data_IF_998304289227
#
_entry.id   IF_998304289227
#
_cell.length_a   1.000
_cell.length_b   1.000
_cell.length_c   1.000
_cell.angle_alpha   90.00
_cell.angle_beta   90.00
_cell.angle_gamma   90.00
#
_symmetry.space_group_name_H-M   'P 1'
#
loop_
_entity.id
_entity.type
_entity.pdbx_description
1 polymer ?
#
# COMPACT_ATOMS: atom_id res chain seq x y z
N UNK A 1 5.40 6.79 15.49
CA UNK A 1 4.19 5.82 15.51
C UNK A 1 4.50 5.26 13.98
N UNK A 2 3.73 4.38 13.32
CA UNK A 2 4.59 3.86 12.04
C UNK A 2 3.05 3.53 11.32
N UNK A 3 2.99 2.77 10.29
CA UNK A 3 1.80 2.37 9.48
C UNK A 3 2.56 1.41 8.27
N UNK A 4 1.97 0.03 8.20
CA UNK A 4 2.17 -0.79 7.02
C UNK A 4 0.60 -0.53 6.03
N UNK A 5 1.15 -0.70 4.83
CA UNK A 5 -0.04 -0.92 4.10
C UNK A 5 0.15 -1.88 3.43
N UNK A 6 -1.20 -2.97 3.51
CA UNK A 6 -0.78 -4.27 2.28
C UNK A 6 -1.84 -3.85 1.08
N UNK A 7 -0.99 -3.46 -0.20
CA UNK A 7 -1.66 -3.09 -1.39
C UNK A 7 -0.92 -4.02 -2.72
N UNK A 8 -0.79 -5.28 -1.77
CA UNK A 8 -0.64 -6.21 -2.91
C UNK A 8 -0.78 -7.09 -3.96
N UNK A 9 -2.76 -6.89 -3.12
CA UNK A 9 -3.56 -7.56 -3.90
C UNK A 9 -3.77 -7.39 -5.42
N UNK A 10 -4.28 -8.25 -6.28
CA UNK A 10 -4.78 -7.83 -7.64
C UNK A 10 -6.38 -7.17 -7.58
N UNK A 11 -7.38 -6.95 -6.40
CA UNK A 11 -8.57 -6.95 -6.07
C UNK A 11 -9.62 -7.99 -7.09
N UNK A 12 -9.68 -9.19 -7.62
CA UNK A 12 -9.86 -9.76 -7.94
C UNK A 12 -11.83 -9.65 -8.25
N UNK A 13 -12.34 -9.11 -7.16
CA UNK A 13 -13.32 -9.40 -6.60
C UNK A 13 -14.19 -8.15 -7.46
N UNK A 14 -13.26 -7.02 -7.92
CA UNK A 14 -13.64 -5.45 -8.34
C UNK A 14 -13.80 -6.30 -9.79
N UNK A 15 -13.44 -7.29 -10.87
CA UNK A 15 -13.53 -7.30 -12.23
C UNK A 15 -12.85 -6.24 -12.94
N UNK A 16 -13.40 -5.93 -13.92
CA UNK A 16 -12.89 -4.64 -14.92
C UNK A 16 -12.02 -3.84 -14.37
N UNK A 17 -12.95 -3.19 -13.10
CA UNK A 17 -12.44 -2.03 -12.37
C UNK A 17 -10.81 -1.89 -11.51
N UNK A 18 -10.29 -3.44 -11.51
CA UNK A 18 -9.07 -3.71 -10.96
C UNK A 18 -8.04 -4.81 -12.43
N UNK A 19 -8.40 -3.92 -13.19
CA UNK A 19 -8.08 -5.19 -14.83
C UNK A 19 -6.70 -4.24 -14.93
N UNK A 20 -6.06 -3.36 -15.17
CA UNK A 20 -5.13 -2.49 -15.36
C UNK A 20 -4.27 -1.97 -14.39
N UNK A 21 -5.15 -2.00 -12.65
CA UNK A 21 -4.88 -1.31 -11.49
C UNK A 21 -4.81 -1.96 -10.49
N UNK A 22 -4.75 -1.58 -9.71
CA UNK A 22 -4.84 -2.41 -7.73
C UNK A 22 -5.85 -1.82 -7.68
N UNK A 23 -6.68 -2.39 -6.65
CA UNK A 23 -7.83 -2.26 -5.78
C UNK A 23 -7.86 -0.68 -5.41
N UNK A 24 -6.81 -0.52 -4.90
CA UNK A 24 -6.47 1.18 -4.03
C UNK A 24 -6.08 2.34 -5.30
N UNK A 25 -6.02 1.98 -6.69
CA UNK A 25 -5.59 2.67 -7.30
C UNK A 25 -7.29 3.11 -8.01
N UNK A 26 -8.40 2.71 -7.43
CA UNK A 26 -9.61 2.61 -8.02
C UNK A 26 -9.76 3.89 -7.36
N UNK A 27 -10.65 5.14 -8.09
CA UNK A 27 -11.32 6.57 -7.81
C UNK A 27 -12.54 6.48 -7.26
N UNK A 28 -12.43 7.28 -5.83
CA UNK A 28 -13.54 7.14 -5.52
C UNK A 28 -14.58 9.01 -5.42
N UNK A 29 -15.36 9.46 -5.89
CA UNK A 29 -16.01 10.99 -6.12
C UNK A 29 -14.26 11.62 -6.65
N UNK A 30 -13.10 10.84 -7.51
CA UNK A 30 -12.41 11.81 -8.17
C UNK A 30 -10.90 11.18 -7.60
N UNK A 31 -10.93 11.04 -6.51
CA UNK A 31 -9.58 10.75 -5.65
C UNK A 31 -9.43 9.26 -5.46
N UNK A 32 -8.28 8.60 -5.62
CA UNK A 32 -7.84 7.21 -5.61
C UNK A 32 -7.91 7.34 -4.29
N UNK A 33 -8.08 6.09 -3.71
CA UNK A 33 -8.44 5.35 -2.23
C UNK A 33 -6.74 5.23 -1.75
N UNK A 34 -5.95 5.20 -2.55
CA UNK A 34 -4.43 4.75 -1.81
C UNK A 34 -3.99 6.38 -1.73
N UNK A 35 -4.72 7.54 -2.06
CA UNK A 35 -4.22 9.01 -2.02
C UNK A 35 -5.05 9.46 -0.62
N UNK A 36 -6.36 8.75 -0.78
CA UNK A 36 -6.98 9.28 0.78
C UNK A 36 -6.66 8.98 2.15
N UNK A 37 -5.81 7.49 2.00
CA UNK A 37 -5.25 6.96 2.87
C UNK A 37 -4.00 7.69 3.44
N UNK A 38 -3.12 8.03 1.95
CA UNK A 38 -1.95 8.20 2.36
C UNK A 38 -2.36 9.62 2.98
N UNK A 39 -2.79 10.96 2.55
CA UNK A 39 -3.16 11.78 3.11
C UNK A 39 -3.80 12.00 4.70
N UNK A 40 -4.94 10.97 5.17
CA UNK A 40 -5.08 10.84 6.44
C UNK A 40 -3.92 10.36 7.34
N UNK A 41 -2.57 9.59 7.16
CA UNK A 41 -1.64 9.26 7.65
C UNK A 41 -0.49 10.16 7.45
N UNK A 42 -0.41 10.67 6.47
CA UNK A 42 0.40 11.85 6.42
C UNK A 42 0.42 13.22 7.68
N UNK A 43 -1.12 13.04 7.88
CA UNK A 43 -1.35 14.49 8.93
C UNK A 43 -1.00 13.95 10.51
N UNK A 44 -0.58 12.32 10.98
CA UNK A 44 -0.50 11.87 11.56
C UNK A 44 0.86 12.08 11.95
N UNK A 45 1.91 12.72 11.66
CA UNK A 45 3.15 13.11 11.65
C UNK A 45 3.95 11.31 11.91
N UNK A 46 3.74 10.59 11.53
CA UNK A 46 4.68 8.98 11.29
C UNK A 46 5.92 9.33 10.69
N UNK A 47 6.66 8.17 11.32
CA UNK A 47 8.13 8.10 11.44
C UNK A 47 8.01 7.87 10.09
N UNK A 48 7.62 6.86 9.29
CA UNK A 48 7.35 5.95 8.11
C UNK A 48 6.40 4.94 7.50
N UNK A 49 6.13 5.21 6.73
CA UNK A 49 5.30 4.43 6.24
C UNK A 49 5.64 3.01 4.88
N UNK A 50 5.24 1.68 5.74
CA UNK A 50 5.63 0.52 4.67
C UNK A 50 5.09 0.23 3.92
N UNK A 51 4.87 0.28 2.57
CA UNK A 51 4.06 -0.01 1.31
C UNK A 51 4.18 -1.74 1.05
N UNK A 52 3.22 -2.10 0.97
CA UNK A 52 3.57 -4.05 0.66
C UNK A 52 2.85 -4.08 -0.59
N UNK A 53 3.48 -3.85 -1.90
CA UNK A 53 3.28 -3.86 -2.99
C UNK A 53 3.31 -5.47 -3.08
N UNK A 54 2.38 -5.63 -5.06
CA UNK A 54 2.80 -6.54 -5.63
C UNK A 54 2.13 -6.54 -6.81
N UNK A 55 0.48 -6.99 -7.18
CA UNK A 55 0.21 -6.65 -8.32
C UNK A 55 0.02 -5.24 -8.92
N UNK A 56 0.75 -4.92 -9.71
CA UNK A 56 1.10 -3.53 -10.81
C UNK A 56 1.38 -2.50 -9.89
N UNK A 57 2.14 -2.88 -8.95
CA UNK A 57 3.49 -2.52 -8.06
C UNK A 57 4.24 -1.31 -8.55
N UNK A 58 4.47 -1.43 -9.47
CA UNK A 58 5.94 -0.34 -10.08
C UNK A 58 4.54 0.84 -10.52
N UNK A 59 3.25 0.67 -10.99
CA UNK A 59 2.38 1.81 -11.42
C UNK A 59 2.26 2.40 -10.28
N UNK A 60 1.93 1.85 -9.13
CA UNK A 60 1.21 2.12 -7.79
C UNK A 60 2.34 3.32 -6.87
N UNK A 61 3.91 2.89 -7.18
CA UNK A 61 4.89 3.11 -6.99
C UNK A 61 5.26 4.73 -7.77
N UNK A 62 5.17 4.66 -9.01
CA UNK A 62 5.29 5.47 -9.93
C UNK A 62 4.22 6.75 -9.80
N UNK A 63 2.73 6.61 -9.55
CA UNK A 63 1.76 7.07 -9.16
C UNK A 63 2.10 8.28 -7.42
N UNK A 64 2.57 7.28 -6.51
CA UNK A 64 2.81 8.05 -5.46
C UNK A 64 4.36 8.65 -5.43
N UNK A 65 5.07 8.56 -6.10
CA UNK A 65 6.33 9.00 -5.77
C UNK A 65 6.14 10.54 -6.62
N UNK A 66 4.96 10.50 -7.21
CA UNK A 66 4.58 12.02 -7.81
C UNK A 66 4.24 12.58 -7.12
N UNK A 67 4.24 12.69 -5.63
CA UNK A 67 3.19 13.52 -4.73
C UNK A 67 4.06 14.12 -3.35
N UNK A 68 4.15 14.82 -3.11
CA UNK A 68 4.95 15.47 -2.00
C UNK A 68 4.00 14.69 -1.02
N UNK A 69 5.20 14.56 0.24
CA UNK A 69 4.25 14.49 1.55
C UNK A 69 5.29 14.26 2.45
N UNK A 70 4.99 14.50 3.35
CA UNK A 70 5.75 14.87 4.72
C UNK A 70 6.84 13.16 5.17
N UNK A 71 5.53 12.21 5.59
CA UNK A 71 5.72 11.53 5.64
C UNK A 71 6.70 10.31 4.66
N UNK A 72 7.89 9.21 4.98
CA UNK A 72 8.70 8.86 4.17
C UNK A 72 7.78 7.86 3.88
N UNK A 73 7.88 7.01 2.60
CA UNK A 73 7.48 6.06 1.99
C UNK A 73 8.40 4.49 2.07
N UNK A 74 9.15 3.72 2.31
CA UNK A 74 9.22 2.70 2.37
C UNK A 74 8.42 1.06 1.30
N UNK A 75 9.33 0.62 0.48
CA UNK A 75 8.40 -0.76 -0.48
C UNK A 75 8.93 -1.69 -0.20
N UNK A 76 8.09 -2.94 0.28
CA UNK A 76 8.34 -4.54 0.51
C UNK A 76 7.72 -4.97 -1.26
N UNK A 77 8.48 -5.57 -1.86
CA UNK A 77 7.65 -6.28 -3.01
C UNK A 77 6.79 -7.48 -2.50
N UNK A 78 6.01 -8.14 -2.33
CA UNK A 78 5.52 -9.80 -2.88
C UNK A 78 5.48 -10.55 -4.13
N UNK A 79 6.70 -10.81 -4.22
CA UNK A 79 6.35 -11.62 -5.98
C UNK A 79 5.70 -12.59 -5.66
N UNK A 80 4.89 -13.20 -5.20
CA UNK A 80 4.03 -14.22 -4.70
C UNK A 80 2.41 -13.58 -4.33
N UNK A 81 2.19 -12.70 -5.04
CA UNK A 81 0.88 -11.91 -4.59
C UNK A 81 -0.44 -12.57 -5.26
N UNK A 82 -0.51 -13.65 -6.15
CA UNK A 82 -1.66 -14.14 -6.52
C UNK A 82 -1.55 -15.78 -5.98
N UNK A 83 -0.66 -15.81 -5.59
CA UNK A 83 -0.61 -17.37 -5.01
C UNK A 83 -0.59 -17.31 -3.09
N UNK A 84 -1.07 -15.73 -2.79
CA UNK A 84 -1.04 -15.35 -1.28
C UNK A 84 -2.27 -14.67 -0.50
N UNK A 85 -2.13 -14.54 0.20
CA UNK A 85 -3.07 -13.37 0.96
C UNK A 85 -2.39 -12.38 1.61
N UNK A 86 -3.27 -11.57 2.45
CA UNK A 86 -2.84 -10.65 3.09
C UNK A 86 -1.88 -10.90 4.15
N UNK A 87 -2.06 -11.91 4.64
CA UNK A 87 -1.33 -12.46 5.88
C UNK A 87 0.22 -12.99 5.35
N UNK A 88 0.79 -12.98 4.27
CA UNK A 88 1.95 -13.35 3.55
C UNK A 88 2.35 -12.05 3.12
N UNK A 89 2.13 -11.05 2.41
CA UNK A 89 2.47 -9.77 2.70
C UNK A 89 2.58 -8.95 3.85
N UNK A 90 2.07 -9.73 4.90
CA UNK A 90 2.41 -8.90 6.43
C UNK A 90 3.59 -9.72 6.54
N UNK A 91 3.50 -11.09 6.68
CA UNK A 91 4.70 -11.88 7.12
C UNK A 91 6.37 -11.45 5.92
N UNK A 92 6.08 -10.49 5.23
CA UNK A 92 7.30 -10.21 4.30
C UNK A 92 7.72 -8.89 5.15
N UNK A 93 7.00 -7.91 6.27
CA UNK A 93 7.36 -6.92 7.06
C UNK A 93 7.43 -7.41 8.06
N UNK A 94 7.49 -8.62 8.73
CA UNK A 94 7.78 -9.09 9.71
C UNK A 94 9.35 -8.55 10.82
N UNK A 95 9.82 -8.34 10.30
CA UNK A 95 11.29 -7.69 10.77
C UNK A 95 11.11 -6.12 11.02
N UNK A 96 10.26 -5.80 10.48
CA UNK A 96 9.41 -4.29 10.48
C UNK A 96 8.95 -4.23 11.78
N UNK A 97 7.75 -5.36 11.79
CA UNK A 97 7.23 -5.53 12.82
C UNK A 97 7.23 -5.57 14.31
N UNK A 98 8.63 -6.54 14.35
CA UNK A 98 9.40 -6.82 15.50
C UNK A 98 9.77 -5.43 16.21
N UNK A 99 10.06 -4.46 15.39
CA UNK A 99 10.95 -3.21 15.84
C UNK A 99 9.96 -1.80 16.53
N UNK A 100 9.24 -2.07 16.05
CA UNK A 100 8.01 -0.93 16.77
C UNK A 100 6.69 -1.24 16.47
N UNK A 101 5.61 -0.35 16.70
CA UNK A 101 4.04 -0.40 17.29
C UNK A 101 3.52 0.20 15.47
N UNK A 102 2.92 -0.54 14.65
CA UNK A 102 2.43 -0.51 13.75
C UNK A 102 0.76 -0.09 13.63
N UNK A 103 0.18 0.52 12.91
CA UNK A 103 -1.08 0.55 12.41
C UNK A 103 -0.99 -0.28 10.84
N UNK A 104 -2.34 -1.34 10.75
CA UNK A 104 -1.89 -2.03 9.78
C UNK A 104 -3.12 -1.89 9.26
N UNK A 105 -2.98 -1.76 7.26
CA UNK A 105 -3.99 -1.49 6.38
C UNK A 105 -4.23 -2.38 5.81
#
# INVERSE_FOLDING_TARGET
MQAIILAAGMGKRLGDLTKDNTKCMIKVNGTYLIDRLLSQLDSLNLERIILVIGYQGEKLRTHIEKQSRNTPIEYIYNPVYNKTNNIYSLYLAKEELAKARYFIN
#
